data_IF_168388415149
#
_entry.id   IF_168388415149
#
_cell.length_a   1.000
_cell.length_b   1.000
_cell.length_c   1.000
_cell.angle_alpha   90.00
_cell.angle_beta   90.00
_cell.angle_gamma   90.00
#
_symmetry.space_group_name_H-M   'P 1'
#
loop_
_entity.id
_entity.type
_entity.pdbx_description
1 polymer ?
#
# COMPACT_ATOMS: atom_id res chain seq x y z
N UNK A 1 -3.68 -1.74 -37.07
CA UNK A 1 -4.03 -0.15 -36.04
C UNK A 1 -3.60 -1.14 -34.63
N UNK A 2 -2.86 -0.20 -33.48
CA UNK A 2 -2.45 -0.31 -32.51
C UNK A 2 -3.85 -0.75 -31.62
N UNK A 3 -3.87 -1.82 -31.29
CA UNK A 3 -4.90 -2.19 -30.09
C UNK A 3 -5.13 -0.83 -28.88
N UNK A 4 -6.47 -0.84 -28.61
CA UNK A 4 -6.50 0.30 -27.51
C UNK A 4 -7.49 -0.43 -26.59
N UNK A 5 -6.52 -0.14 -25.56
CA UNK A 5 -7.52 -0.05 -24.07
C UNK A 5 -7.83 0.84 -22.99
N UNK A 6 -8.91 0.07 -22.35
CA UNK A 6 -9.70 1.46 -21.54
C UNK A 6 -9.15 1.29 -20.24
N UNK A 7 -8.73 2.54 -19.71
CA UNK A 7 -8.38 2.64 -17.96
C UNK A 7 -9.59 2.32 -17.09
N UNK A 8 -9.15 2.04 -15.83
CA UNK A 8 -10.63 2.24 -15.00
C UNK A 8 -11.11 3.88 -15.06
N UNK A 9 -10.62 5.17 -15.71
CA UNK A 9 -10.96 6.09 -15.36
C UNK A 9 -11.99 6.53 -16.78
N UNK A 10 -12.12 5.64 -17.51
CA UNK A 10 -12.53 5.53 -18.77
C UNK A 10 -11.87 6.24 -20.18
N UNK A 11 -10.77 6.27 -19.42
CA UNK A 11 -9.41 7.48 -20.93
C UNK A 11 -9.26 5.79 -21.70
N UNK A 12 -8.83 5.99 -22.78
CA UNK A 12 -8.47 5.17 -23.92
C UNK A 12 -7.26 5.41 -24.39
N UNK A 13 -6.03 4.62 -24.63
CA UNK A 13 -4.96 4.83 -24.94
C UNK A 13 -4.62 3.51 -25.47
N UNK A 14 -3.45 3.48 -26.23
CA UNK A 14 -2.52 2.65 -27.05
C UNK A 14 -2.76 1.79 -26.22
N UNK A 15 -2.04 0.18 -26.38
CA UNK A 15 -1.65 -0.83 -25.53
C UNK A 15 0.13 -0.87 -26.07
N UNK A 16 0.62 -0.63 -25.09
CA UNK A 16 2.06 -1.06 -24.75
C UNK A 16 2.50 -2.06 -24.05
N UNK A 17 2.83 -3.09 -25.11
CA UNK A 17 3.31 -4.47 -24.38
C UNK A 17 4.84 -4.18 -23.49
N UNK A 18 5.69 -3.58 -23.84
CA UNK A 18 6.52 -2.63 -22.69
C UNK A 18 6.43 -2.80 -21.92
N UNK A 19 4.89 -2.19 -21.21
CA UNK A 19 4.49 -1.78 -19.71
C UNK A 19 4.06 -3.01 -19.41
N UNK A 20 3.62 -3.68 -20.14
CA UNK A 20 3.15 -4.83 -19.37
C UNK A 20 4.37 -5.55 -19.02
N UNK A 21 5.38 -5.99 -19.52
CA UNK A 21 6.66 -6.56 -19.43
C UNK A 21 7.25 -6.21 -18.23
N UNK A 22 7.05 -4.69 -18.28
CA UNK A 22 7.81 -4.58 -16.66
C UNK A 22 6.96 -4.32 -15.82
N UNK A 23 5.34 -4.20 -15.72
CA UNK A 23 4.69 -4.46 -14.46
C UNK A 23 5.27 -5.99 -14.20
N UNK A 24 5.06 -6.76 -15.35
CA UNK A 24 5.61 -8.21 -14.30
C UNK A 24 7.13 -8.64 -13.42
N UNK A 25 8.20 -8.10 -14.78
CA UNK A 25 9.42 -8.15 -13.92
C UNK A 25 9.22 -7.56 -12.58
N UNK A 26 8.68 -5.98 -12.85
CA UNK A 26 9.03 -5.44 -11.50
C UNK A 26 8.07 -6.67 -10.04
N UNK A 27 7.14 -7.34 -10.44
CA UNK A 27 6.63 -8.18 -9.30
C UNK A 27 7.58 -9.32 -9.09
N UNK A 28 9.05 -9.55 -10.04
CA UNK A 28 9.97 -10.96 -9.77
C UNK A 28 9.56 -11.64 -10.29
N UNK A 29 8.81 -11.36 -11.41
CA UNK A 29 8.32 -12.74 -12.65
C UNK A 29 10.25 -12.34 -13.27
N UNK A 30 10.68 -13.88 -14.16
CA UNK A 30 11.91 -13.79 -14.44
C UNK A 30 11.51 -13.31 -16.08
N UNK A 31 12.62 -12.81 -16.66
CA UNK A 31 12.52 -12.46 -18.35
C UNK A 31 12.02 -13.36 -19.07
N UNK A 32 12.18 -14.68 -18.89
CA UNK A 32 11.47 -15.80 -19.68
C UNK A 32 9.88 -15.53 -19.16
N UNK A 33 9.34 -15.63 -18.28
CA UNK A 33 7.83 -15.87 -17.92
C UNK A 33 7.46 -14.54 -18.41
N UNK A 34 7.95 -13.38 -18.11
CA UNK A 34 7.39 -11.64 -18.46
C UNK A 34 7.10 -12.11 -20.25
N UNK A 35 8.19 -12.46 -20.84
CA UNK A 35 8.31 -12.67 -22.18
C UNK A 35 6.59 -13.50 -22.96
N UNK A 36 7.19 -14.81 -21.70
CA UNK A 36 6.07 -15.73 -22.71
C UNK A 36 4.82 -15.22 -21.53
N UNK A 37 4.01 -14.75 -20.75
CA UNK A 37 2.77 -14.12 -20.56
C UNK A 37 2.41 -12.84 -21.50
N UNK A 38 3.66 -12.40 -21.77
CA UNK A 38 3.14 -10.76 -22.71
C UNK A 38 3.26 -11.80 -23.92
N UNK A 39 3.70 -12.32 -24.52
CA UNK A 39 3.32 -13.08 -26.25
C UNK A 39 1.46 -14.17 -25.81
N UNK A 40 1.58 -14.63 -24.54
CA UNK A 40 0.17 -15.01 -24.68
C UNK A 40 -0.96 -13.65 -24.53
N UNK A 41 -1.16 -13.46 -23.86
CA UNK A 41 -1.67 -11.89 -23.68
C UNK A 41 -1.85 -10.98 -25.37
N UNK A 42 -1.06 -11.12 -25.82
CA UNK A 42 -1.04 -10.32 -26.96
C UNK A 42 -1.83 -11.33 -27.98
N UNK A 43 -1.95 -12.59 -27.64
CA UNK A 43 -2.86 -13.80 -29.05
C UNK A 43 -3.96 -13.28 -28.09
N UNK A 44 -4.01 -12.63 -27.19
CA UNK A 44 -5.51 -12.96 -26.62
C UNK A 44 -6.05 -11.20 -26.55
N UNK A 45 -5.78 -10.11 -26.63
CA UNK A 45 -6.02 -8.80 -26.49
C UNK A 45 -6.90 -8.16 -28.26
N UNK A 46 -7.98 -7.87 -27.22
CA UNK A 46 -8.78 -7.05 -28.67
C UNK A 46 -8.92 -5.47 -28.23
N UNK A 47 -9.78 -5.24 -29.42
CA UNK A 47 -9.26 -3.49 -29.14
C UNK A 47 -10.92 -3.27 -28.46
N UNK A 48 -10.64 -2.45 -26.94
CA UNK A 48 -11.01 -1.95 -26.35
C UNK A 48 -11.54 -2.53 -24.89
N UNK A 49 -10.02 -3.36 -24.46
CA UNK A 49 -10.20 -4.75 -23.69
C UNK A 49 -10.36 -3.44 -22.37
N UNK A 50 -10.26 -3.81 -21.44
CA UNK A 50 -10.41 -2.93 -19.89
C UNK A 50 -8.99 -3.12 -19.70
N UNK A 51 -7.95 -2.60 -19.16
CA UNK A 51 -7.07 -2.62 -17.84
C UNK A 51 -7.10 -3.43 -16.91
N UNK A 52 -8.62 -3.75 -16.40
CA UNK A 52 -9.11 -4.78 -15.47
C UNK A 52 -8.79 -6.23 -16.11
N UNK A 53 -9.34 -6.45 -16.97
CA UNK A 53 -9.45 -7.64 -17.77
C UNK A 53 -7.85 -7.77 -18.04
N UNK A 54 -6.95 -6.85 -18.43
CA UNK A 54 -5.78 -7.47 -19.07
C UNK A 54 -5.02 -7.72 -17.71
N UNK A 55 -5.07 -7.06 -16.37
CA UNK A 55 -5.00 -7.42 -14.88
C UNK A 55 -4.91 -8.80 -14.60
N UNK A 56 -5.80 -9.10 -14.97
CA UNK A 56 -7.10 -10.62 -13.95
C UNK A 56 -6.17 -11.53 -15.05
N UNK A 57 -6.17 -11.51 -16.58
CA UNK A 57 -5.07 -12.49 -17.24
C UNK A 57 -3.88 -12.47 -16.96
N UNK A 58 -2.90 -11.44 -16.68
CA UNK A 58 -1.87 -11.71 -16.34
C UNK A 58 -1.87 -12.12 -15.21
N UNK A 59 -2.28 -11.86 -14.15
CA UNK A 59 -2.45 -12.20 -12.78
C UNK A 59 -2.77 -13.70 -12.83
N UNK A 60 -3.71 -14.38 -13.11
CA UNK A 60 -4.25 -15.50 -13.54
C UNK A 60 -2.84 -16.41 -14.04
N UNK A 61 -2.56 -15.81 -14.71
CA UNK A 61 -1.12 -16.17 -15.27
C UNK A 61 0.10 -16.30 -14.27
N UNK A 62 0.48 -15.81 -13.61
CA UNK A 62 1.55 -15.04 -12.85
C UNK A 62 1.01 -16.67 -11.96
N UNK A 63 -0.18 -16.34 -11.14
CA UNK A 63 -0.40 -17.35 -10.28
C UNK A 63 -0.68 -18.97 -10.60
N UNK A 64 -0.67 -19.12 -11.66
CA UNK A 64 -0.19 -20.92 -12.29
C UNK A 64 1.35 -21.28 -12.07
N UNK A 65 2.46 -20.21 -12.34
CA UNK A 65 3.88 -20.15 -12.42
C UNK A 65 4.63 -20.16 -10.66
N UNK A 66 4.00 -19.06 -10.54
CA UNK A 66 4.33 -18.81 -8.80
C UNK A 66 3.24 -18.35 -7.95
N UNK A 67 2.75 -18.29 -6.73
CA UNK A 67 2.03 -17.20 -6.03
C UNK A 67 2.14 -16.06 -5.53
N UNK A 68 3.74 -16.41 -4.97
CA UNK A 68 4.30 -15.69 -4.49
C UNK A 68 4.44 -14.42 -5.44
N UNK A 69 4.82 -14.51 -6.80
CA UNK A 69 4.94 -13.61 -8.00
C UNK A 69 3.91 -12.61 -8.00
N UNK A 70 2.59 -13.50 -8.46
CA UNK A 70 1.25 -13.07 -8.29
C UNK A 70 0.94 -12.22 -6.87
N UNK A 71 1.49 -12.41 -5.91
CA UNK A 71 0.97 -11.61 -4.71
C UNK A 71 1.37 -10.55 -4.59
N UNK A 72 2.61 -10.06 -5.48
CA UNK A 72 3.60 -9.14 -5.56
C UNK A 72 2.83 -8.54 -6.69
N UNK A 73 2.29 -9.03 -7.73
CA UNK A 73 1.82 -8.04 -8.93
C UNK A 73 0.57 -7.52 -8.26
N UNK A 74 -0.04 -8.49 -7.52
CA UNK A 74 -1.50 -7.77 -6.65
C UNK A 74 -1.24 -6.47 -6.04
N UNK A 75 -0.08 -6.38 -5.33
CA UNK A 75 0.04 -5.30 -4.21
C UNK A 75 -0.51 -3.89 -3.95
N UNK A 76 -1.02 -2.95 -5.04
CA UNK A 76 -1.80 -2.09 -5.68
C UNK A 76 -2.98 -2.63 -5.12
N UNK A 77 -3.53 -3.47 -5.50
CA UNK A 77 -4.85 -3.88 -5.29
C UNK A 77 -4.78 -4.91 -4.00
N UNK A 78 -4.30 -5.04 -3.08
CA UNK A 78 -4.24 -5.49 -2.00
C UNK A 78 -4.21 -4.58 -0.71
N UNK A 79 -3.60 -2.90 -0.88
CA UNK A 79 -4.06 -2.35 -0.50
C UNK A 79 -5.12 -1.37 -0.76
N UNK A 80 -5.86 -1.30 -1.76
CA UNK A 80 -6.70 -1.11 -1.59
C UNK A 80 -8.17 -2.14 -1.03
N UNK A 81 -7.75 -3.63 -0.87
CA UNK A 81 -8.70 -4.63 0.01
C UNK A 81 -8.53 -4.61 1.37
N UNK A 82 -7.78 -3.18 1.69
CA UNK A 82 -7.66 -2.90 3.69
C UNK A 82 -8.68 -2.59 3.75
N UNK A 83 -9.59 -1.87 3.25
CA UNK A 83 -11.21 -1.45 3.27
C UNK A 83 -11.55 0.01 2.61
N UNK A 84 -12.85 0.14 2.60
CA UNK A 84 -13.41 1.02 1.87
C UNK A 84 -12.48 2.17 2.74
N UNK A 85 -13.03 2.36 3.71
CA UNK A 85 -12.88 3.20 5.32
C UNK A 85 -11.54 3.47 5.85
N UNK A 86 -10.22 3.33 5.39
CA UNK A 86 -9.18 3.40 5.27
C UNK A 86 -8.21 3.32 6.76
N UNK A 87 -9.56 2.76 7.60
CA UNK A 87 -8.95 2.15 8.76
C UNK A 87 -7.41 1.25 9.14
N UNK A 88 -7.52 0.19 8.05
CA UNK A 88 -6.29 -0.85 8.05
C UNK A 88 -5.45 -0.16 7.31
N UNK A 89 -5.34 0.57 6.41
CA UNK A 89 -4.26 1.66 5.90
C UNK A 89 -3.68 2.47 7.07
N UNK A 90 -4.22 2.93 7.94
CA UNK A 90 -3.38 3.89 8.96
C UNK A 90 -2.67 2.36 9.42
N UNK A 91 -3.26 1.68 9.61
CA UNK A 91 -2.67 0.75 10.74
C UNK A 91 -1.27 -0.05 9.83
N UNK A 92 -1.69 -0.12 8.42
CA UNK A 92 -0.81 -0.39 7.39
C UNK A 92 0.79 0.32 7.40
N UNK A 93 0.14 1.62 7.46
CA UNK A 93 1.17 3.01 7.38
C UNK A 93 2.15 2.79 8.75
N UNK A 94 1.45 2.81 9.91
CA UNK A 94 2.06 2.64 10.92
C UNK A 94 3.10 1.83 10.98
N UNK A 95 2.80 0.59 10.38
CA UNK A 95 3.36 -0.74 10.44
C UNK A 95 4.93 -0.26 9.67
N UNK A 96 4.66 0.70 8.79
CA UNK A 96 6.08 1.01 8.07
C UNK A 96 6.83 1.67 8.99
N UNK A 97 6.77 2.12 9.88
CA UNK A 97 7.24 2.89 10.64
C UNK A 97 7.79 2.05 12.31
N UNK A 98 6.88 1.36 11.95
CA UNK A 98 7.24 0.10 13.04
C UNK A 98 8.37 -1.04 13.29
N UNK A 99 8.30 -1.08 11.72
CA UNK A 99 9.91 -2.08 11.42
C UNK A 99 11.01 -0.91 11.32
N UNK A 100 11.19 -0.01 11.27
CA UNK A 100 12.39 0.98 11.45
C UNK A 100 12.22 1.39 12.49
N UNK A 101 11.45 0.66 13.53
CA UNK A 101 12.26 1.29 14.77
C UNK A 101 11.42 1.86 15.66
N UNK A 102 9.96 2.85 15.11
CA UNK A 102 9.51 3.81 15.57
C UNK A 102 8.03 3.04 16.61
N UNK A 103 7.69 4.18 17.51
CA UNK A 103 6.61 3.53 18.41
C UNK A 103 5.59 4.48 17.59
N UNK A 104 4.27 3.55 17.29
CA UNK A 104 3.24 3.90 16.42
C UNK A 104 1.67 4.20 17.34
N UNK A 105 1.33 4.77 17.00
CA UNK A 105 -0.70 5.06 17.68
C UNK A 105 -0.96 5.78 16.13
N UNK A 106 -2.02 4.79 16.48
CA UNK A 106 -3.07 5.74 15.26
C UNK A 106 -4.44 5.96 15.64
N UNK A 107 -5.33 7.01 15.15
CA UNK A 107 -6.15 7.59 15.06
C UNK A 107 -6.44 8.65 16.69
N UNK A 108 -5.24 9.65 16.27
CA UNK A 108 -5.58 10.28 17.85
C UNK A 108 -6.23 11.72 17.66
N UNK A 109 -7.09 11.76 18.66
CA UNK A 109 -7.60 13.52 18.35
C UNK A 109 -6.50 14.40 19.68
N UNK A 110 -6.08 15.43 18.99
CA UNK A 110 -5.25 16.97 19.45
C UNK A 110 -5.65 17.85 19.44
N UNK A 111 -5.56 18.50 20.44
CA UNK A 111 -5.85 19.82 19.83
C UNK A 111 -4.94 21.01 19.91
N UNK A 112 -5.23 21.85 18.87
CA UNK A 112 -4.09 22.84 18.27
C UNK A 112 -4.44 23.76 18.93
N UNK A 113 -3.41 24.90 18.49
CA UNK A 113 -3.03 26.44 19.12
C UNK A 113 -4.85 27.07 19.29
N UNK A 114 -4.87 27.22 17.78
CA UNK A 114 -6.70 27.55 17.64
C UNK A 114 -7.45 27.10 18.94
N UNK A 115 -7.10 25.86 19.68
CA UNK A 115 -8.58 25.79 20.26
C UNK A 115 -9.14 24.49 19.61
N UNK A 116 -9.09 23.73 18.19
CA UNK A 116 -9.77 23.40 17.59
C UNK A 116 -9.57 22.07 17.69
N UNK A 117 -9.80 20.74 17.51
CA UNK A 117 -9.12 19.28 17.83
C UNK A 117 -9.19 19.22 15.96
N UNK A 118 -8.32 18.08 16.38
CA UNK A 118 -7.77 17.40 14.82
C UNK A 118 -7.32 16.06 14.72
N UNK A 119 -8.32 15.28 14.36
CA UNK A 119 -8.08 13.97 13.79
C UNK A 119 -6.74 13.70 13.30
N UNK A 120 -5.53 13.12 13.88
CA UNK A 120 -4.56 12.71 13.28
C UNK A 120 -4.43 10.99 13.67
N UNK A 121 -4.45 10.76 11.79
CA UNK A 121 -4.17 9.38 11.23
C UNK A 121 -3.22 8.57 12.29
N UNK A 122 -1.94 8.97 11.94
CA UNK A 122 -0.97 7.97 12.91
C UNK A 122 0.17 9.28 13.71
N UNK A 123 0.31 8.62 15.01
CA UNK A 123 1.14 9.45 15.78
C UNK A 123 2.57 8.51 15.69
N UNK A 124 3.32 8.94 15.45
CA UNK A 124 5.04 8.03 15.16
C UNK A 124 6.12 9.18 15.85
N UNK A 125 6.66 8.04 16.78
CA UNK A 125 7.82 8.76 17.47
C UNK A 125 9.12 7.46 18.09
N UNK A 126 9.82 8.53 18.19
CA UNK A 126 11.16 7.50 18.54
C UNK A 126 12.24 8.74 19.30
N UNK A 127 13.06 8.23 19.52
CA UNK A 127 14.06 9.27 20.42
C UNK A 127 14.43 10.43 19.80
N UNK A 128 14.74 10.61 18.32
CA UNK A 128 15.01 11.46 17.86
C UNK A 128 14.09 12.57 16.66
N UNK A 129 12.60 11.67 16.63
CA UNK A 129 11.87 12.32 15.77
C UNK A 129 10.37 12.42 16.13
N UNK A 130 9.34 12.96 16.29
CA UNK A 130 8.06 13.31 16.86
C UNK A 130 7.30 13.56 15.38
N UNK A 131 6.70 12.98 14.77
CA UNK A 131 5.52 13.02 13.42
C UNK A 131 4.25 12.44 13.99
N UNK A 132 3.54 13.58 12.73
CA UNK A 132 2.14 13.18 12.45
C UNK A 132 2.16 13.05 11.20
N UNK A 133 1.21 12.05 11.23
CA UNK A 133 1.05 11.52 9.33
C UNK A 133 -0.47 11.54 9.67
N UNK A 134 -0.99 12.04 8.17
CA UNK A 134 -2.37 11.75 7.40
C UNK A 134 -2.12 11.10 6.32
N UNK A 135 -3.10 9.97 6.67
CA UNK A 135 -3.18 8.98 5.54
C UNK A 135 -5.01 9.64 4.57
N UNK A 136 -4.05 9.45 3.13
CA UNK A 136 -5.38 9.92 2.00
C UNK A 136 -5.47 8.38 1.21
N UNK A 137 -6.79 7.47 1.60
CA UNK A 137 -7.21 6.40 1.24
C UNK A 137 -8.03 6.68 0.32
N UNK A 138 -7.50 6.08 -1.13
CA UNK A 138 -8.38 5.77 -2.23
C UNK A 138 -8.89 4.63 -2.85
N UNK A 139 -10.39 4.03 -2.72
CA UNK A 139 -10.75 2.99 -3.80
C UNK A 139 -10.72 3.39 -4.92
N UNK A 140 -10.29 4.67 -5.67
CA UNK A 140 -9.46 4.46 -6.93
C UNK A 140 -7.90 4.37 -7.07
N UNK A 141 -7.62 3.35 -8.11
CA UNK A 141 -6.80 2.83 -8.36
C UNK A 141 -5.70 3.86 -9.47
N UNK A 142 -6.60 4.90 -9.91
CA UNK A 142 -5.64 5.62 -10.85
C UNK A 142 -6.23 7.59 -9.76
N UNK A 143 -6.62 6.99 -8.70
CA UNK A 143 -6.60 8.77 -8.33
C UNK A 143 -5.69 9.47 -8.06
N UNK A 144 -5.74 10.65 -8.40
CA UNK A 144 -4.69 12.14 -7.68
C UNK A 144 -5.11 12.86 -6.71
N UNK A 145 -4.19 12.70 -5.51
CA UNK A 145 -4.40 13.50 -4.61
C UNK A 145 -3.78 15.13 -5.37
N UNK A 146 -4.88 15.90 -4.95
CA UNK A 146 -4.85 17.64 -5.42
C UNK A 146 -3.72 18.34 -5.09
N UNK A 147 -3.38 19.82 -5.26
CA UNK A 147 -2.67 20.32 -4.32
C UNK A 147 -3.76 20.59 -2.84
N UNK A 148 -4.94 20.90 -2.73
CA UNK A 148 -5.68 20.77 -1.77
C UNK A 148 -5.36 20.26 -0.66
N UNK A 149 -5.39 19.47 -0.53
CA UNK A 149 -5.09 18.08 0.16
C UNK A 149 -3.73 18.52 1.18
N UNK A 150 -2.39 18.46 0.54
CA UNK A 150 -1.44 19.13 1.30
C UNK A 150 -1.60 20.68 1.62
N UNK A 151 -2.49 20.99 1.19
CA UNK A 151 -2.53 22.75 1.83
C UNK A 151 -3.10 22.71 3.34
N UNK A 152 -4.26 21.76 3.18
CA UNK A 152 -5.18 21.66 4.49
C UNK A 152 -4.12 21.33 5.41
N UNK A 153 -3.41 19.71 5.03
CA UNK A 153 -2.56 19.37 6.22
C UNK A 153 -1.45 20.52 6.64
N UNK A 154 -0.78 20.79 5.80
CA UNK A 154 -0.03 22.56 6.29
C UNK A 154 -1.13 22.90 7.42
N UNK A 155 -2.22 23.61 6.97
CA UNK A 155 -2.50 24.18 8.07
C UNK A 155 -2.83 23.83 9.66
N UNK A 156 -3.30 22.38 9.53
CA UNK A 156 -3.50 21.71 10.21
C UNK A 156 -2.02 21.07 11.19
N UNK A 157 -1.08 21.05 10.62
CA UNK A 157 0.48 20.42 10.90
C UNK A 157 0.32 21.33 11.76
N UNK A 158 0.56 23.01 11.23
CA UNK A 158 1.29 24.59 11.62
C UNK A 158 0.39 25.01 13.02
N UNK A 159 -0.86 24.32 13.08
CA UNK A 159 -1.86 24.52 14.53
C UNK A 159 -1.53 23.23 15.33
N UNK A 160 -0.73 22.69 15.34
CA UNK A 160 -0.23 21.35 16.07
C UNK A 160 0.97 21.59 16.38
N UNK A 161 2.16 21.97 15.59
CA UNK A 161 3.23 21.90 15.71
C UNK A 161 4.34 22.59 17.20
N UNK A 162 3.76 23.10 17.59
CA UNK A 162 3.69 24.11 18.66
C UNK A 162 3.57 24.01 19.69
N UNK A 163 2.60 22.85 19.84
CA UNK A 163 1.87 22.46 20.87
C UNK A 163 2.99 21.71 21.70
N UNK A 164 2.72 20.70 22.69
CA UNK A 164 3.64 20.01 23.58
C UNK A 164 2.35 18.63 23.59
N UNK A 165 2.90 17.79 23.94
CA UNK A 165 1.66 16.40 23.94
C UNK A 165 2.38 15.47 24.53
N UNK A 166 1.71 14.47 24.89
CA UNK A 166 2.88 13.38 25.93
C UNK A 166 2.31 11.72 24.85
N UNK A 167 3.00 10.93 24.25
CA UNK A 167 2.23 9.92 23.73
C UNK A 167 3.40 9.08 24.18
N UNK A 168 3.35 7.70 24.19
CA UNK A 168 4.35 6.94 24.67
C UNK A 168 5.27 6.80 25.73
N UNK A 169 4.79 7.57 27.05
CA UNK A 169 5.44 7.80 28.04
C UNK A 169 6.32 8.70 28.08
N UNK A 170 6.40 9.76 26.64
CA UNK A 170 7.33 10.77 26.82
C UNK A 170 6.62 12.51 26.22
N UNK A 171 7.67 13.09 26.07
CA UNK A 171 7.27 14.08 25.46
C UNK A 171 6.87 14.25 24.14
N UNK A 172 6.02 14.51 23.82
CA UNK A 172 5.77 14.73 22.45
C UNK A 172 5.67 16.17 21.67
N UNK A 173 6.02 16.41 20.49
CA UNK A 173 6.30 17.89 19.80
C UNK A 173 6.13 17.36 17.95
N UNK A 174 5.68 17.60 17.90
CA UNK A 174 5.53 17.62 15.97
C UNK A 174 6.77 18.09 15.24
N UNK A 175 6.97 17.11 14.90
CA UNK A 175 8.43 17.82 14.10
C UNK A 175 8.77 17.89 12.66
N UNK A 176 8.03 17.06 12.07
CA UNK A 176 7.38 16.38 10.87
C UNK A 176 5.87 15.94 10.29
N UNK A 177 5.75 16.93 9.26
CA UNK A 177 4.27 16.12 9.21
C UNK A 177 4.46 14.97 7.92
N UNK A 178 3.93 14.13 7.52
CA UNK A 178 3.87 12.78 6.71
C UNK A 178 2.04 13.36 5.95
N UNK A 179 2.24 13.22 4.55
CA UNK A 179 1.03 12.81 4.00
C UNK A 179 1.21 11.41 3.16
N UNK A 180 0.22 10.61 3.41
CA UNK A 180 0.31 9.35 3.04
C UNK A 180 -0.94 8.79 2.17
N UNK A 181 -0.52 8.52 1.20
CA UNK A 181 -1.71 7.37 -0.04
C UNK A 181 -0.66 6.29 -0.64
N UNK A 182 -2.30 5.52 -0.48
CA UNK A 182 -1.92 4.58 -1.78
C UNK A 182 -2.36 4.92 -3.13
N UNK A 183 -2.55 6.36 -3.30
CA UNK A 183 -2.57 6.35 -4.51
C UNK A 183 -1.58 7.64 -5.41
N UNK A 184 -2.21 8.29 -6.21
CA UNK A 184 -0.68 9.35 -6.62
C UNK A 184 -1.06 10.69 -6.42
N UNK A 185 0.19 11.68 -6.02
CA UNK A 185 -0.10 13.03 -6.10
C UNK A 185 0.40 13.74 -7.58
N UNK A 186 -0.57 14.85 -7.52
CA UNK A 186 -0.18 15.49 -8.51
C UNK A 186 0.82 16.64 -8.64
N UNK A 187 1.80 16.84 -10.18
CA UNK A 187 2.64 17.38 -9.69
C UNK A 187 2.45 19.26 -8.76
N UNK A 188 1.40 19.61 -8.63
CA UNK A 188 1.37 20.45 -7.94
C UNK A 188 1.69 20.01 -6.51
N UNK A 189 0.92 19.33 -6.31
CA UNK A 189 0.84 18.26 -4.78
C UNK A 189 2.38 18.41 -4.23
N UNK A 190 2.90 17.80 -4.99
CA UNK A 190 4.47 17.59 -5.09
C UNK A 190 5.19 19.15 -4.74
N UNK A 191 5.38 19.66 -5.86
CA UNK A 191 5.99 21.00 -5.68
C UNK A 191 5.11 22.18 -4.32
N UNK A 192 4.17 22.02 -3.65
CA UNK A 192 3.96 22.31 -2.96
C UNK A 192 4.43 21.81 -1.73
N UNK A 193 4.19 20.80 -1.17
CA UNK A 193 4.54 19.82 -0.25
C UNK A 193 6.46 20.11 0.00
N UNK A 194 6.78 20.19 -1.02
CA UNK A 194 8.77 20.72 -0.98
C UNK A 194 8.60 22.28 -0.44
N UNK A 195 7.84 22.93 -0.84
CA UNK A 195 7.99 24.11 -0.63
C UNK A 195 7.83 24.77 0.91
N UNK A 196 6.88 23.83 1.58
CA UNK A 196 6.50 23.81 3.25
C UNK A 196 6.98 23.04 4.05
N UNK A 197 8.00 21.70 3.30
CA UNK A 197 8.66 20.62 4.50
C UNK A 197 7.60 19.72 4.60
N UNK A 198 6.58 19.25 3.93
CA UNK A 198 5.77 17.91 4.15
C UNK A 198 6.40 16.93 3.26
N UNK A 199 6.55 15.37 4.10
CA UNK A 199 7.03 14.48 3.54
C UNK A 199 6.00 13.83 2.76
N UNK A 200 6.15 13.44 1.90
CA UNK A 200 4.72 12.67 0.92
C UNK A 200 5.51 11.18 0.51
N UNK A 201 4.13 10.58 0.62
CA UNK A 201 4.77 9.35 0.19
C UNK A 201 3.38 8.64 -0.48
N UNK A 202 3.46 8.06 -1.42
CA UNK A 202 2.51 7.84 -2.56
C UNK A 202 3.01 6.22 -2.83
N UNK A 203 1.98 5.74 -3.87
CA UNK A 203 2.29 4.86 -4.47
C UNK A 203 3.71 4.54 -5.25
N UNK A 204 4.43 5.55 -6.08
CA UNK A 204 5.27 5.29 -6.82
C UNK A 204 6.21 6.48 -6.47
N UNK A 205 5.91 7.56 -5.16
CA UNK A 205 6.80 8.89 -4.85
C UNK A 205 6.83 8.86 -3.82
N UNK A 206 8.08 9.15 -3.00
CA UNK A 206 9.21 9.78 -3.67
C UNK A 206 10.15 8.33 -4.71
N UNK A 207 10.75 8.16 -5.30
CA UNK A 207 11.01 7.08 -6.55
C UNK A 207 11.93 6.04 -5.21
N UNK A 208 13.03 6.60 -4.50
CA UNK A 208 13.06 5.80 -3.76
C UNK A 208 12.75 5.29 -2.46
N UNK A 209 11.67 6.03 -1.90
CA UNK A 209 10.60 5.95 -0.46
C UNK A 209 9.26 5.41 -1.19
N UNK A 210 8.77 4.72 -1.90
CA UNK A 210 7.57 5.01 -2.41
C UNK A 210 6.93 3.72 -1.69
N UNK A 211 5.19 3.58 -1.53
CA UNK A 211 5.21 2.69 -1.00
C UNK A 211 5.52 1.44 -1.43
N UNK A 212 5.29 1.72 -3.11
CA UNK A 212 6.07 0.16 -3.73
C UNK A 212 7.47 -0.30 -3.14
N UNK A 213 8.22 0.55 -3.26
CA UNK A 213 9.60 0.30 -2.96
C UNK A 213 9.70 -0.20 -1.20
N UNK A 214 9.25 0.35 -0.66
CA UNK A 214 9.18 0.35 0.92
C UNK A 214 8.71 -1.33 1.30
N UNK A 215 7.89 -1.63 0.25
CA UNK A 215 6.74 -2.55 0.50
C UNK A 215 7.83 -3.77 0.24
N UNK A 216 8.32 -3.81 -0.71
CA UNK A 216 9.59 -4.81 -1.18
C UNK A 216 10.89 -4.86 -0.80
N UNK A 217 11.65 -3.59 0.04
CA UNK A 217 12.38 -3.60 0.82
C UNK A 217 12.35 -3.64 1.95
N UNK A 218 11.51 -3.77 2.72
CA UNK A 218 10.92 -3.71 3.80
C UNK A 218 10.28 -5.33 4.32
N UNK A 219 9.18 -5.63 3.52
CA UNK A 219 8.73 -6.97 3.72
C UNK A 219 7.50 -6.60 4.53
N UNK A 220 6.55 -4.99 3.91
CA UNK A 220 5.39 -4.71 4.24
C UNK A 220 4.39 -5.08 3.42
N UNK A 221 4.38 -6.66 2.55
CA UNK A 221 3.17 -6.77 2.02
C UNK A 221 2.03 -7.23 3.35
N UNK A 222 0.71 -6.57 2.73
CA UNK A 222 -0.27 -6.96 3.55
C UNK A 222 -0.91 -8.10 3.37
N UNK A 223 -1.74 -8.46 4.53
CA UNK A 223 -2.18 -10.18 4.60
C UNK A 223 -3.14 -10.01 2.98
N UNK A 224 -3.77 -9.39 2.55
CA UNK A 224 -4.51 -8.78 1.59
C UNK A 224 -3.81 -9.31 0.36
N UNK A 225 -2.18 -9.71 0.01
CA UNK A 225 -1.80 -9.70 -1.13
C UNK A 225 -1.75 -11.38 -1.40
N UNK A 226 -2.29 -12.18 -0.17
CA UNK A 226 -1.93 -13.56 -0.02
C UNK A 226 -3.04 -14.44 -1.02
N UNK A 227 -2.53 -15.17 -1.94
CA UNK A 227 -3.45 -15.15 -3.18
C UNK A 227 -4.73 -16.75 -2.71
N UNK A 228 -3.98 -17.57 -1.69
CA UNK A 228 -4.77 -18.30 -1.02
C UNK A 228 -5.29 -18.31 0.36
N UNK A 229 -5.85 -17.04 0.49
CA UNK A 229 -7.03 -16.58 1.88
C UNK A 229 -7.88 -16.42 0.63
N UNK A 230 -9.53 -16.33 1.21
CA UNK A 230 -10.92 -15.86 0.37
C UNK A 230 -10.34 -14.54 1.42
N UNK A 231 -11.55 -13.30 0.79
CA UNK A 231 -11.80 -12.18 1.31
C UNK A 231 -12.15 -12.21 2.62
N UNK A 232 -13.29 -13.02 3.11
CA UNK A 232 -13.91 -13.53 4.60
C UNK A 232 -12.78 -13.36 5.34
N UNK A 233 -11.89 -14.48 4.81
CA UNK A 233 -10.91 -15.11 6.46
C UNK A 233 -9.66 -13.18 6.09
N UNK A 234 -9.38 -12.68 4.70
CA UNK A 234 -8.59 -11.44 5.30
C UNK A 234 -9.37 -10.65 6.21
N UNK A 235 -10.49 -10.45 6.18
CA UNK A 235 -11.24 -9.35 7.42
C UNK A 235 -11.17 -9.96 8.28
N UNK A 236 -10.92 -11.55 8.76
CA UNK A 236 -11.24 -11.99 9.84
C UNK A 236 -9.63 -11.78 10.64
N UNK A 237 -8.64 -11.93 9.53
CA UNK A 237 -7.25 -11.43 10.29
C UNK A 237 -7.26 -10.27 10.28
N UNK A 238 -7.63 -9.06 9.27
CA UNK A 238 -7.26 -8.14 9.66
C UNK A 238 -8.45 -7.80 11.02
N UNK A 239 -9.30 -8.03 10.91
CA UNK A 239 -9.85 -7.63 12.40
C UNK A 239 -9.22 -7.93 14.00
N UNK A 240 -8.29 -9.00 13.46
CA UNK A 240 -7.77 -9.61 14.69
C UNK A 240 -6.51 -8.57 14.59
N UNK A 241 -6.17 -7.56 13.99
CA UNK A 241 -5.06 -6.78 13.89
C UNK A 241 -3.88 -7.12 12.97
N UNK A 242 -3.70 -8.49 12.19
CA UNK A 242 -2.58 -9.24 11.91
C UNK A 242 -3.02 -8.56 10.33
N UNK A 243 -2.01 -7.34 10.22
CA UNK A 243 -1.83 -6.35 8.91
C UNK A 243 -1.32 -7.10 8.05
N UNK A 244 0.13 -7.61 8.69
CA UNK A 244 1.84 -7.65 7.59
C UNK A 244 1.44 -9.06 7.48
N UNK A 245 1.65 -10.03 6.27
CA UNK A 245 1.82 -10.94 5.92
C UNK A 245 3.29 -11.60 7.07
N UNK A 246 4.18 -11.28 7.26
CA UNK A 246 5.05 -11.34 8.46
C UNK A 246 4.25 -11.57 9.58
N UNK A 247 3.50 -10.80 10.03
CA UNK A 247 2.52 -11.28 11.05
C UNK A 247 1.91 -12.56 11.45
N UNK A 248 1.56 -12.99 10.44
CA UNK A 248 0.99 -14.31 10.39
C UNK A 248 2.03 -15.39 10.36
N UNK A 249 2.81 -14.96 9.66
CA UNK A 249 4.35 -16.19 9.66
C UNK A 249 4.97 -15.97 11.14
N UNK A 250 4.73 -15.07 12.09
CA UNK A 250 5.56 -14.74 13.45
C UNK A 250 4.60 -15.43 14.08
N UNK A 251 2.79 -15.24 13.76
CA UNK A 251 2.24 -15.81 14.74
C UNK A 251 1.10 -16.44 14.22
N UNK A 252 1.48 -17.65 13.55
CA UNK A 252 0.43 -18.86 12.50
C UNK A 252 -0.53 -19.69 13.27
N UNK A 253 -0.51 -19.49 15.13
CA UNK A 253 -1.64 -19.17 15.75
C UNK A 253 -2.69 -18.76 15.75
N UNK A 254 -2.77 -18.06 14.72
CA UNK A 254 -3.64 -16.72 13.76
C UNK A 254 -4.59 -17.96 13.16
N UNK A 255 -4.29 -18.96 12.03
CA UNK A 255 -4.99 -19.87 11.79
C UNK A 255 -5.47 -20.49 12.08
N UNK A 256 -5.34 -20.86 13.62
CA UNK A 256 -6.34 -21.45 14.70
C UNK A 256 -7.70 -21.32 14.79
N UNK A 257 -8.12 -20.22 14.55
CA UNK A 257 -9.47 -19.45 13.92
C UNK A 257 -10.20 -19.62 13.32
N UNK A 258 -9.62 -20.89 12.52
CA UNK A 258 -10.03 -20.74 10.89
C UNK A 258 -10.16 -22.53 10.80
N UNK A 259 -11.31 -23.06 10.08
CA UNK A 259 -11.44 -24.67 10.23
C UNK A 259 -10.22 -25.18 9.39
N UNK A 260 -9.64 -24.89 8.89
CA UNK A 260 -8.60 -24.91 7.76
C UNK A 260 -8.11 -26.50 8.16
N UNK A 261 -8.28 -27.80 7.45
CA UNK A 261 -6.72 -28.76 7.52
C UNK A 261 -5.41 -28.60 7.45
N UNK A 262 -4.64 -29.50 7.40
CA UNK A 262 -3.27 -29.15 7.83
C UNK A 262 -2.96 -28.64 6.34
N UNK A 263 -3.41 -29.40 5.35
CA UNK A 263 -2.31 -28.68 3.86
C UNK A 263 -3.24 -27.36 3.56
N UNK A 264 -4.39 -26.85 3.56
CA UNK A 264 -4.71 -25.37 3.54
C UNK A 264 -3.44 -24.14 4.46
N UNK A 265 -3.48 -24.73 5.50
CA UNK A 265 -2.28 -24.23 6.46
C UNK A 265 -1.25 -24.35 5.99
N UNK A 266 -0.64 -25.18 5.70
CA UNK A 266 1.12 -25.16 5.13
C UNK A 266 0.77 -24.43 3.40
N UNK A 267 -0.10 -24.50 3.05
CA UNK A 267 0.09 -23.79 1.45
C UNK A 267 -0.30 -22.50 1.85
N UNK A 268 -0.72 -21.48 2.73
CA UNK A 268 -1.09 -20.52 3.19
C UNK A 268 0.93 -20.11 3.56
N UNK A 269 1.14 -20.61 4.42
CA UNK A 269 2.35 -20.52 5.24
C UNK A 269 3.43 -20.77 4.14
N UNK A 270 3.79 -21.82 3.18
CA UNK A 270 4.27 -21.90 1.83
C UNK A 270 4.08 -20.63 1.13
N UNK A 271 3.50 -19.80 0.80
CA UNK A 271 3.23 -19.05 0.36
C UNK A 271 3.25 -17.08 0.62
N UNK A 272 3.01 -17.30 2.06
CA UNK A 272 3.79 -16.38 2.80
C UNK A 272 5.21 -16.10 3.12
N UNK A 273 5.80 -17.03 3.43
CA UNK A 273 7.18 -17.48 3.61
C UNK A 273 7.90 -17.09 2.06
N UNK A 274 7.56 -17.68 0.47
CA UNK A 274 8.09 -17.59 -0.32
C UNK A 274 7.89 -15.96 -0.86
N UNK A 275 6.76 -15.43 -0.41
CA UNK A 275 6.73 -13.87 -0.53
C UNK A 275 7.89 -13.18 0.33
N UNK A 276 8.01 -13.36 1.62
CA UNK A 276 9.09 -12.72 2.52
C UNK A 276 10.44 -12.69 2.07
N UNK A 277 10.71 -14.55 1.47
CA UNK A 277 11.70 -14.69 0.81
C UNK A 277 12.96 -13.88 0.24
N UNK A 278 11.46 -13.78 -1.15
CA UNK A 278 12.73 -12.78 -2.19
C UNK A 278 13.20 -12.04 -1.86
N UNK A 279 14.65 -11.42 -1.71
CA UNK A 279 15.05 -10.46 -1.77
C UNK A 279 15.87 -10.66 -3.27
#
# INVERSE_FOLDING_TARGET
>A
MSVQIKKQSGEIVPFHEKSLYRSLVNSGASNEDANNICKIISKEIYDGISTKELYEKAFGLLKNLKSSVAARYSLKRALQDLGPEGFFFEKWVAKIFEVQGYDTITSQTLTGKSTITHEVDVIISNKNEDIVCECKFRNDIDAKISVTTPMYFLSRFIDLKDNNFTFFNRSFKPKKGYLITNAFFTTDSIAFAECYDINLISWNYPEDKSIKHLTDQQGLYPITCLTTLTKEEEQILLSKNCILVRELVKNPVLLDHFKFDKKRIDLILQEANELLATK
#
